data_IF_262844444445
#
_entry.id   IF_262844444445
#
_cell.length_a   1.000
_cell.length_b   1.000
_cell.length_c   1.000
_cell.angle_alpha   90.00
_cell.angle_beta   90.00
_cell.angle_gamma   90.00
#
_symmetry.space_group_name_H-M   'P 1'
#
loop_
_entity.id
_entity.type
_entity.pdbx_description
1 polymer ?
#
# COMPACT_ATOMS: atom_id res chain seq x y z
N UNK A 1 -21.00 9.07 -15.78
CA UNK A 1 -20.87 8.00 -16.17
C UNK A 1 -19.93 7.07 -15.15
N UNK A 2 -20.49 7.28 -13.87
CA UNK A 2 -20.06 6.33 -12.37
C UNK A 2 -20.54 5.18 -12.34
N UNK A 3 -19.04 4.20 -11.74
CA UNK A 3 -19.59 2.98 -11.34
C UNK A 3 -20.17 3.05 -9.75
N UNK A 4 -22.09 2.98 -10.36
CA UNK A 4 -22.42 2.58 -9.51
C UNK A 4 -22.32 1.76 -8.49
N UNK A 5 -21.28 0.51 -8.44
CA UNK A 5 -21.04 -0.32 -7.42
C UNK A 5 -19.51 -1.00 -7.35
N UNK A 6 -18.80 0.05 -6.85
CA UNK A 6 -17.50 0.33 -6.72
C UNK A 6 -17.66 -0.87 -5.22
N UNK A 7 -17.56 -1.79 -5.00
CA UNK A 7 -17.33 -2.40 -3.07
C UNK A 7 -16.17 -1.81 -3.23
N UNK A 8 -15.98 -1.04 -2.70
CA UNK A 8 -14.55 -0.59 -1.73
C UNK A 8 -14.79 -1.19 -0.24
N UNK A 9 -14.09 -1.82 0.11
CA UNK A 9 -13.68 -2.52 1.08
C UNK A 9 -13.40 -1.15 2.15
N UNK A 10 -13.64 -0.61 2.89
CA UNK A 10 -13.24 0.51 3.60
C UNK A 10 -12.28 0.20 4.54
N UNK A 11 -10.93 0.16 4.87
CA UNK A 11 -9.98 -0.23 5.91
C UNK A 11 -10.25 1.05 6.77
N UNK A 12 -10.76 0.58 7.90
CA UNK A 12 -10.89 1.03 9.38
C UNK A 12 -10.12 1.44 10.22
N UNK A 13 -8.50 0.46 9.61
CA UNK A 13 -7.46 1.14 10.19
C UNK A 13 -6.65 2.14 9.93
N UNK A 14 -6.59 2.87 10.98
CA UNK A 14 -5.78 4.66 11.05
C UNK A 14 -4.47 4.35 11.56
N UNK A 15 -4.05 4.80 10.42
CA UNK A 15 -2.30 4.77 10.68
C UNK A 15 -1.97 5.14 12.02
N UNK A 16 -1.61 4.34 12.99
CA UNK A 16 -0.62 5.26 13.99
C UNK A 16 0.76 5.31 13.38
N UNK A 17 1.47 6.44 14.04
CA UNK A 17 2.94 6.41 14.11
C UNK A 17 3.46 5.34 14.23
N UNK A 18 4.60 5.25 12.91
CA UNK A 18 5.53 4.57 12.91
C UNK A 18 6.53 3.92 13.81
N UNK A 19 5.97 2.63 14.22
CA UNK A 19 7.02 2.14 15.72
C UNK A 19 8.30 1.03 14.84
N UNK A 20 9.10 1.66 14.76
CA UNK A 20 9.89 1.09 13.91
C UNK A 20 10.69 -0.09 15.74
N UNK A 21 10.01 -1.25 15.77
CA UNK A 21 10.14 -2.38 16.65
C UNK A 21 9.44 -3.42 16.51
N UNK A 22 9.61 -4.33 17.72
CA UNK A 22 8.36 -5.78 17.80
C UNK A 22 7.27 -5.20 17.79
N UNK A 23 6.28 -5.38 17.15
CA UNK A 23 5.41 -4.40 17.61
C UNK A 23 4.20 -5.81 16.94
N UNK A 24 3.57 -6.52 18.71
CA UNK A 24 3.05 -7.61 18.34
C UNK A 24 1.24 -7.46 17.91
N UNK A 25 0.98 -6.21 17.63
CA UNK A 25 0.16 -5.69 17.22
C UNK A 25 0.36 -5.21 15.73
N UNK A 26 -0.05 -5.59 14.14
CA UNK A 26 -0.03 -5.47 13.02
C UNK A 26 -0.78 -4.08 12.94
N UNK A 27 -0.14 -2.58 12.94
CA UNK A 27 -0.84 -1.36 12.75
C UNK A 27 -0.75 -1.45 11.20
N UNK A 28 -1.70 -1.56 10.40
CA UNK A 28 -1.38 -1.58 9.29
C UNK A 28 -2.64 -2.16 7.83
N UNK A 29 -2.53 -1.46 6.64
CA UNK A 29 -3.55 -1.66 5.86
C UNK A 29 -3.41 -3.22 5.58
N UNK A 30 -4.62 -4.00 5.80
CA UNK A 30 -4.30 -5.42 5.44
C UNK A 30 -4.77 -5.87 3.82
N UNK A 31 -5.60 -4.28 3.14
CA UNK A 31 -5.00 -4.46 1.40
C UNK A 31 -3.92 -4.17 1.27
N UNK A 32 -3.44 -3.18 1.56
CA UNK A 32 -2.39 -2.73 1.10
C UNK A 32 -0.91 -3.62 1.42
N UNK A 33 -0.62 -4.44 1.91
CA UNK A 33 -0.06 -5.24 2.92
C UNK A 33 0.29 -7.00 1.53
N UNK A 34 -1.09 -6.87 0.73
CA UNK A 34 -0.99 -7.77 -0.37
C UNK A 34 -0.29 -6.97 -1.49
N UNK A 35 0.53 -6.03 -1.79
CA UNK A 35 1.32 -5.57 -2.42
C UNK A 35 2.31 -5.93 -3.60
N UNK A 36 2.53 -7.64 -2.79
CA UNK A 36 4.00 -8.49 -3.44
C UNK A 36 3.18 -9.71 -3.28
N UNK A 37 4.29 -10.85 -4.01
CA UNK A 37 3.95 -11.80 -4.32
C UNK A 37 5.27 -12.51 -3.46
N UNK A 38 5.12 -13.46 -3.09
CA UNK A 38 6.38 -14.32 -2.27
C UNK A 38 6.45 -15.89 -3.19
N UNK A 39 8.09 -15.32 -4.09
CA UNK A 39 8.38 -16.58 -4.86
C UNK A 39 9.91 -16.83 -4.57
N UNK A 40 10.14 -17.76 -3.99
CA UNK A 40 11.75 -18.07 -4.00
C UNK A 40 12.83 -16.92 -2.55
N UNK A 41 11.88 -17.07 -1.66
CA UNK A 41 12.39 -15.91 -0.81
C UNK A 41 12.53 -14.97 -0.79
N UNK A 42 12.08 -14.33 -2.25
CA UNK A 42 11.82 -12.71 -2.47
C UNK A 42 10.66 -12.67 -2.17
N UNK A 43 10.42 -11.06 -2.07
CA UNK A 43 9.23 -10.20 -2.63
C UNK A 43 9.03 -9.69 -3.71
N UNK A 44 8.27 -10.01 -4.48
CA UNK A 44 7.79 -9.07 -6.10
C UNK A 44 7.03 -8.38 -6.16
N UNK A 45 7.22 -6.91 -6.17
CA UNK A 45 5.91 -6.27 -6.49
C UNK A 45 4.75 -6.93 -7.61
N UNK A 46 3.51 -7.22 -7.43
CA UNK A 46 2.23 -7.95 -7.91
C UNK A 46 1.71 -6.94 -9.18
N UNK A 47 2.30 -5.73 -8.83
CA UNK A 47 1.57 -4.43 -9.54
C UNK A 47 0.11 -3.64 -9.45
N UNK A 48 -0.33 -4.36 -8.13
CA UNK A 48 -1.02 -3.73 -8.14
C UNK A 48 -1.73 -2.45 -7.67
N UNK A 49 -2.37 -1.32 -8.48
CA UNK A 49 -2.85 -0.48 -7.80
C UNK A 49 -3.80 -0.10 -6.99
N UNK A 50 -3.31 0.54 -5.74
CA UNK A 50 -4.55 0.88 -4.79
C UNK A 50 -4.71 2.15 -4.62
N UNK A 51 -5.98 2.24 -4.37
CA UNK A 51 -6.85 3.74 -3.94
C UNK A 51 -6.57 3.73 -2.32
N UNK A 52 -6.20 4.74 -2.15
CA UNK A 52 -5.82 5.51 -0.44
C UNK A 52 -6.60 6.66 -0.59
N UNK A 53 -7.26 6.70 0.96
CA UNK A 53 -7.83 7.67 0.95
C UNK A 53 -6.79 8.33 1.97
N UNK A 54 -7.10 9.84 2.15
CA UNK A 54 -6.73 10.35 3.28
C UNK A 54 -7.03 10.61 4.56
N UNK A 55 -6.75 11.19 5.54
CA UNK A 55 -6.83 10.85 6.72
C UNK A 55 -8.01 11.80 7.14
N UNK A 56 -8.18 12.75 6.12
CA UNK A 56 -9.01 14.12 6.23
C UNK A 56 -10.63 13.56 5.03
N UNK A 57 -10.08 12.29 4.81
CA UNK A 57 -11.50 11.86 3.81
C UNK A 57 -11.69 12.09 2.66
N UNK A 58 -10.92 13.68 2.16
CA UNK A 58 -11.30 14.34 1.26
C UNK A 58 -10.39 14.40 0.04
N UNK A 59 -9.46 13.38 0.06
CA UNK A 59 -8.66 12.95 -1.17
C UNK A 59 -8.13 11.98 -1.26
N UNK A 60 -7.82 11.48 -2.57
CA UNK A 60 -8.22 10.23 -2.83
C UNK A 60 -6.61 9.84 -3.88
N UNK A 61 -5.70 8.82 -3.69
CA UNK A 61 -4.22 8.32 -4.32
C UNK A 61 -4.32 6.91 -5.17
N UNK A 62 -4.12 7.04 -6.41
CA UNK A 62 -3.18 5.85 -6.86
C UNK A 62 -2.08 5.49 -6.31
N UNK A 63 -1.46 4.77 -5.61
CA UNK A 63 -0.29 4.27 -5.13
C UNK A 63 0.21 3.22 -5.43
N UNK A 64 0.97 2.51 -5.65
CA UNK A 64 1.71 1.44 -6.54
C UNK A 64 3.24 1.06 -6.07
N UNK A 65 3.33 -0.09 -5.50
CA UNK A 65 4.73 -0.09 -5.02
C UNK A 65 5.61 -0.93 -6.36
N UNK A 66 6.69 -0.61 -6.61
CA UNK A 66 7.33 -0.72 -8.23
C UNK A 66 8.56 -1.45 -7.93
N UNK A 67 9.09 -1.82 -6.61
CA UNK A 67 10.57 -2.16 -6.29
C UNK A 67 10.34 -2.29 -4.90
N UNK A 68 10.90 -3.36 -4.14
CA UNK A 68 11.10 -3.53 -3.18
C UNK A 68 12.66 -3.96 -2.26
N UNK A 69 13.50 -3.73 -3.44
CA UNK A 69 15.40 -3.99 -3.29
C UNK A 69 15.89 -2.66 -4.08
N UNK A 70 17.11 -2.62 -3.18
CA UNK A 70 17.65 -1.37 -4.21
C UNK A 70 18.94 -2.03 -5.53
N UNK A 71 19.37 -1.20 -5.81
CA UNK A 71 20.44 -1.69 -6.88
C UNK A 71 21.53 -2.66 -6.52
N UNK A 72 21.58 -2.98 -5.17
CA UNK A 72 22.52 -4.11 -5.14
C UNK A 72 21.72 -5.40 -4.62
N UNK A 73 20.57 -5.06 -4.49
CA UNK A 73 19.62 -6.59 -3.91
C UNK A 73 19.38 -7.04 -2.32
N UNK A 74 19.74 -5.11 -1.63
CA UNK A 74 19.42 -5.14 -0.24
C UNK A 74 18.00 -4.86 -0.63
N UNK A 75 17.61 -6.02 0.57
CA UNK A 75 15.70 -5.88 0.88
C UNK A 75 15.41 -4.33 1.78
N UNK A 76 13.95 -4.54 2.06
CA UNK A 76 13.80 -3.00 2.51
C UNK A 76 13.72 -1.56 2.09
N UNK A 77 14.15 -1.65 0.58
CA UNK A 77 14.17 -0.80 0.22
C UNK A 77 12.86 -0.58 -1.06
N UNK A 78 11.53 -0.31 -0.69
CA UNK A 78 10.44 -0.06 -1.37
C UNK A 78 10.71 1.38 -2.50
N UNK A 79 10.53 1.10 -3.62
CA UNK A 79 10.46 1.96 -4.65
C UNK A 79 8.65 2.08 -5.03
N UNK A 80 8.04 3.18 -4.75
CA UNK A 80 7.07 3.77 -5.20
C UNK A 80 6.31 5.11 -6.49
N UNK A 81 5.61 4.70 -6.99
CA UNK A 81 4.87 5.73 -7.94
C UNK A 81 3.10 5.99 -7.27
N UNK A 82 2.97 6.99 -7.65
CA UNK A 82 1.48 7.80 -6.72
C UNK A 82 1.33 8.83 -7.75
N UNK A 83 -0.35 8.88 -7.26
CA UNK A 83 -1.12 10.55 -8.37
C UNK A 83 -2.35 10.68 -7.47
N UNK A 84 -2.34 11.95 -7.09
CA UNK A 84 -3.60 12.14 -6.86
C UNK A 84 -4.76 12.26 -7.61
N UNK A 85 -5.93 11.62 -7.45
CA UNK A 85 -6.99 11.78 -8.22
C UNK A 85 -7.94 12.86 -7.53
N UNK A 86 -9.14 13.32 -8.69
CA UNK A 86 -10.34 14.07 -8.42
C UNK A 86 -11.32 12.78 -7.87
N UNK A 87 -12.24 13.08 -6.82
CA UNK A 87 -13.08 12.46 -6.26
C UNK A 87 -14.41 13.05 -6.46
#
# INVERSE_FOLDING_TARGET
>A
MGCTNAFFSPDTNVSEIAAGGIQTNYVGSNVLNKWFNYTFAFLQPNYNIFIVRSNTGNEYYLFQITGYYNSEGTSAHPTVRWKQIPY
#
